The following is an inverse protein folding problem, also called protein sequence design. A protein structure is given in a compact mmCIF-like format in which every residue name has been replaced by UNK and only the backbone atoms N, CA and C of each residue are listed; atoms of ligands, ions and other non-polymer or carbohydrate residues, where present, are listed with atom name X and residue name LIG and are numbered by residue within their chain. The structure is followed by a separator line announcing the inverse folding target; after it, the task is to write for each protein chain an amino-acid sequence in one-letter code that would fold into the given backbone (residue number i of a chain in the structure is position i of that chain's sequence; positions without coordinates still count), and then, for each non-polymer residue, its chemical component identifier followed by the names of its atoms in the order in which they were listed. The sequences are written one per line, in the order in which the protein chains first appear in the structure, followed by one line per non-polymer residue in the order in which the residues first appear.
data_IF_759156189970
#
_entry.id   IF_759156189970
#
_cell.length_a   1.000
_cell.length_b   1.000
_cell.length_c   1.000
_cell.angle_alpha   90.00
_cell.angle_beta   90.00
_cell.angle_gamma   90.00
#
_symmetry.space_group_name_H-M   'P 1'
#
loop_
_entity.id
_entity.type
_entity.pdbx_description
1 polymer ?
#
# COMPACT_ATOMS: atom_id res chain seq x y z
N UNK A 1 7.92 -20.56 -29.93
CA UNK A 1 7.15 -19.70 -29.17
C UNK A 1 6.07 -19.59 -30.53
N UNK A 2 4.74 -20.18 -30.24
CA UNK A 2 3.72 -19.80 -30.84
C UNK A 2 3.05 -18.23 -31.02
N UNK A 3 2.23 -18.09 -32.47
CA UNK A 3 2.08 -16.81 -32.59
C UNK A 3 0.74 -16.47 -31.80
N UNK A 4 0.28 -17.83 -31.23
CA UNK A 4 -1.22 -17.89 -30.23
C UNK A 4 -0.69 -17.36 -29.07
N UNK A 5 0.68 -17.09 -28.28
CA UNK A 5 1.00 -16.17 -26.74
C UNK A 5 0.96 -14.79 -27.29
N UNK A 6 0.42 -14.26 -28.44
CA UNK A 6 0.26 -13.01 -28.80
C UNK A 6 -0.98 -12.61 -29.00
N UNK A 7 -1.74 -13.61 -28.63
CA UNK A 7 -3.69 -13.13 -28.43
C UNK A 7 -3.98 -13.67 -27.04
N UNK A 8 -3.41 -13.55 -26.82
CA UNK A 8 -3.59 -13.37 -24.54
C UNK A 8 -4.27 -11.95 -24.36
N UNK A 9 -4.97 -11.55 -24.16
CA UNK A 9 -5.45 -10.27 -23.76
C UNK A 9 -4.43 -9.40 -22.95
N UNK A 10 -3.91 -9.43 -23.11
CA UNK A 10 -2.63 -8.51 -21.52
C UNK A 10 -2.85 -7.38 -21.17
N UNK A 11 -4.31 -7.03 -20.78
CA UNK A 11 -4.71 -5.45 -20.97
C UNK A 11 -5.54 -5.48 -19.10
N UNK A 12 -5.07 -6.35 -18.32
CA UNK A 12 -5.16 -6.44 -17.24
C UNK A 12 -3.81 -5.88 -16.47
N UNK A 13 -3.99 -4.92 -16.49
CA UNK A 13 -2.17 -4.57 -15.18
C UNK A 13 -2.56 -5.70 -13.97
N UNK A 14 -3.58 -6.24 -13.67
CA UNK A 14 -3.93 -7.01 -12.39
C UNK A 14 -3.02 -8.66 -12.84
N UNK A 15 -2.66 -9.06 -14.09
CA UNK A 15 -2.30 -10.05 -14.73
C UNK A 15 -0.40 -10.32 -13.78
N UNK A 16 0.35 -9.38 -13.87
CA UNK A 16 1.44 -9.39 -13.02
C UNK A 16 1.91 -8.72 -12.07
N UNK A 17 2.44 -9.16 -11.20
CA UNK A 17 3.27 -8.18 -10.34
C UNK A 17 4.29 -7.06 -10.65
N UNK A 18 3.83 -6.24 -10.49
CA UNK A 18 4.51 -4.66 -11.07
C UNK A 18 6.06 -4.40 -10.85
N UNK A 19 6.69 -5.56 -9.96
CA UNK A 19 7.86 -5.66 -9.84
C UNK A 19 9.27 -5.59 -11.34
N UNK A 20 9.40 -4.64 -12.04
CA UNK A 20 10.58 -5.25 -13.26
C UNK A 20 11.75 -5.44 -12.50
N UNK A 21 12.98 -4.26 -11.74
CA UNK A 21 13.89 -5.23 -11.11
C UNK A 21 14.52 -4.65 -9.76
N UNK A 22 15.51 -4.71 -9.14
CA UNK A 22 16.07 -3.96 -8.16
C UNK A 22 17.60 -3.08 -9.19
N UNK A 23 17.31 -1.90 -9.43
CA UNK A 23 17.89 -0.84 -9.76
C UNK A 23 19.25 -0.53 -9.43
N UNK A 24 18.97 -0.37 -7.76
CA UNK A 24 19.64 0.15 -6.68
C UNK A 24 19.71 -0.91 -5.68
N UNK A 25 20.63 -0.97 -4.91
CA UNK A 25 20.63 -1.83 -3.52
C UNK A 25 19.13 -1.67 -2.71
N UNK A 26 18.25 -0.37 -2.69
CA UNK A 26 17.42 0.23 -2.49
C UNK A 26 16.25 0.54 -3.10
N UNK A 27 16.48 0.41 -3.97
CA UNK A 27 15.02 1.14 -4.70
C UNK A 27 14.68 -0.25 -6.06
N UNK A 28 13.54 -0.41 -6.24
CA UNK A 28 12.82 -1.48 -7.46
C UNK A 28 11.79 -0.63 -8.17
N UNK A 29 12.26 -0.67 -9.68
CA UNK A 29 11.21 -0.24 -10.26
C UNK A 29 10.40 -0.96 -10.57
N UNK A 30 9.12 -0.54 -11.20
CA UNK A 30 7.81 -1.23 -11.67
C UNK A 30 7.93 -0.95 -13.22
N UNK A 31 7.12 -1.89 -13.72
CA UNK A 31 6.94 -1.97 -15.14
C UNK A 31 6.02 -0.78 -15.82
N UNK A 32 5.53 0.07 -14.36
CA UNK A 32 5.11 1.09 -15.14
C UNK A 32 6.00 2.26 -14.96
N UNK A 33 7.67 2.19 -14.73
CA UNK A 33 8.30 3.61 -14.16
C UNK A 33 8.28 3.71 -12.76
N UNK A 34 7.14 3.42 -11.96
CA UNK A 34 7.05 3.48 -10.44
C UNK A 34 7.96 2.91 -9.91
N UNK A 35 8.84 4.00 -8.91
CA UNK A 35 10.13 3.14 -7.84
C UNK A 35 9.62 3.21 -6.42
N UNK A 36 9.75 1.80 -5.98
CA UNK A 36 9.91 1.43 -4.81
C UNK A 36 11.12 1.49 -4.01
N UNK A 37 10.82 2.01 -2.42
CA UNK A 37 11.73 2.25 -1.58
C UNK A 37 11.25 1.62 -0.18
N UNK A 38 11.81 0.71 0.52
CA UNK A 38 11.03 -0.29 1.96
C UNK A 38 12.25 0.03 2.78
N UNK A 39 11.39 0.61 3.88
CA UNK A 39 11.55 0.87 5.59
C UNK A 39 11.23 0.02 6.41
N UNK A 40 11.78 -0.40 7.36
CA UNK A 40 11.18 -0.95 8.72
C UNK A 40 10.82 0.38 9.57
N UNK A 41 10.56 0.13 10.71
CA UNK A 41 10.28 0.56 12.00
C UNK A 41 9.30 0.36 12.92
N UNK A 42 9.82 0.58 14.47
CA UNK A 42 9.04 1.07 15.24
C UNK A 42 8.06 1.55 15.33
N UNK A 43 6.93 1.38 14.93
CA UNK A 43 5.18 2.08 14.47
C UNK A 43 4.96 2.95 16.34
N UNK A 44 5.36 2.02 17.35
CA UNK A 44 5.14 2.33 19.06
C UNK A 44 5.73 3.84 19.33
N UNK A 45 7.00 3.70 18.75
CA UNK A 45 8.25 4.51 19.00
C UNK A 45 8.12 6.22 19.07
N UNK A 46 6.94 6.28 18.52
CA UNK A 46 6.60 7.88 17.82
C UNK A 46 6.87 9.07 18.42
N UNK A 47 7.95 9.62 18.25
CA UNK A 47 8.92 11.00 19.47
C UNK A 47 7.84 12.34 18.82
N UNK A 48 8.65 12.53 17.86
CA UNK A 48 8.50 14.17 17.04
C UNK A 48 6.91 13.97 15.68
N UNK A 49 6.08 14.84 16.37
CA UNK A 49 5.06 14.27 15.13
C UNK A 49 5.21 15.63 14.07
N UNK A 50 5.41 16.84 14.33
CA UNK A 50 5.19 18.05 13.95
C UNK A 50 6.33 18.14 12.56
N UNK A 51 7.61 17.45 12.87
CA UNK A 51 8.43 17.83 11.65
C UNK A 51 7.84 16.98 10.48
N UNK A 52 7.69 15.79 11.33
CA UNK A 52 7.45 14.31 9.42
C UNK A 52 6.42 14.85 9.53
N UNK A 53 4.92 15.49 9.97
CA UNK A 53 3.86 16.20 9.32
C UNK A 53 4.13 16.76 8.45
N UNK A 54 4.83 18.34 8.90
CA UNK A 54 4.96 19.17 7.95
C UNK A 54 5.56 19.10 6.57
N UNK A 55 6.80 18.46 6.69
CA UNK A 55 7.21 17.41 5.77
C UNK A 55 6.36 16.57 4.74
N UNK A 56 5.35 15.63 5.16
CA UNK A 56 4.39 15.09 4.15
C UNK A 56 3.34 16.07 3.76
N UNK A 57 2.98 17.01 4.09
CA UNK A 57 2.25 17.68 3.70
C UNK A 57 2.85 18.92 2.41
N UNK A 58 4.04 18.53 2.06
CA UNK A 58 4.88 19.22 1.15
C UNK A 58 4.62 18.48 0.02
N UNK A 59 5.21 16.99 0.37
CA UNK A 59 5.00 16.18 -0.54
C UNK A 59 4.07 16.26 -1.88
N UNK A 60 4.63 16.67 -3.29
CA UNK A 60 3.75 16.29 -4.66
C UNK A 60 3.00 15.11 -4.89
N UNK A 61 2.41 15.05 -5.88
CA UNK A 61 1.27 14.30 -6.14
C UNK A 61 2.33 13.00 -6.95
N UNK A 62 1.50 12.09 -6.62
CA UNK A 62 2.53 10.30 -7.63
C UNK A 62 3.36 10.01 -6.06
N UNK A 63 3.14 10.47 -4.74
CA UNK A 63 3.53 9.35 -3.67
C UNK A 63 2.45 8.71 -2.94
N UNK A 64 2.59 7.76 -2.92
CA UNK A 64 2.11 6.35 -1.90
C UNK A 64 2.71 5.90 -0.90
N UNK A 65 1.56 5.25 -0.12
CA UNK A 65 2.78 4.95 0.74
C UNK A 65 1.61 3.85 1.71
N UNK A 66 2.29 2.68 1.34
CA UNK A 66 2.05 1.17 1.80
C UNK A 66 2.19 0.92 3.31
N UNK A 67 1.66 0.40 4.09
CA UNK A 67 2.31 0.34 5.40
C UNK A 67 1.68 -1.55 5.73
N UNK A 68 2.64 -2.14 6.14
CA UNK A 68 2.10 -3.89 5.98
C UNK A 68 2.87 -4.16 7.92
N UNK A 69 2.02 -4.88 8.27
CA UNK A 69 2.64 -5.22 9.58
C UNK A 69 1.54 -6.72 9.19
N UNK A 70 2.13 -8.00 9.96
CA UNK A 70 2.12 -9.59 10.16
C UNK A 70 1.93 -10.04 11.13
N UNK A 71 1.85 -11.33 11.29
CA UNK A 71 1.73 -12.17 12.35
C UNK A 71 3.23 -12.93 12.33
N UNK A 72 4.12 -12.82 10.97
CA UNK A 72 5.72 -12.76 10.73
C UNK A 72 6.22 -12.00 10.91
N UNK A 73 6.01 -11.02 11.31
CA UNK A 73 6.81 -9.84 11.52
C UNK A 73 6.02 -8.27 12.32
N UNK A 74 6.53 -8.32 13.50
CA UNK A 74 5.76 -7.67 14.68
C UNK A 74 6.31 -5.95 14.12
N UNK A 75 7.23 -5.79 13.21
CA UNK A 75 7.58 -4.88 12.97
C UNK A 75 6.62 -4.18 11.91
N UNK A 76 6.52 -2.66 11.91
CA UNK A 76 6.11 -2.10 10.78
C UNK A 76 6.29 -1.81 9.38
N UNK A 77 6.57 -1.89 8.70
CA UNK A 77 6.90 -1.93 6.77
C UNK A 77 6.17 -0.86 6.46
N UNK A 78 7.13 0.45 5.54
CA UNK A 78 6.75 0.64 4.88
C UNK A 78 7.12 0.96 3.29
N UNK A 79 6.56 0.63 2.55
CA UNK A 79 6.67 0.80 1.15
C UNK A 79 6.63 2.16 0.64
N UNK A 80 7.62 2.99 0.13
CA UNK A 80 7.53 4.40 -0.17
C UNK A 80 7.65 4.30 -1.92
N UNK A 81 6.67 4.92 -2.46
CA UNK A 81 6.27 4.69 -3.95
C UNK A 81 5.82 5.96 -5.00
N UNK A 82 6.87 6.36 -5.33
CA UNK A 82 6.66 7.61 -6.31
C UNK A 82 6.40 7.45 -8.23
N UNK A 83 5.31 7.82 -8.40
CA UNK A 83 4.89 7.46 -9.75
C UNK A 83 5.45 8.41 -10.62
N UNK A 84 6.93 8.60 -11.00
CA UNK A 84 7.08 10.09 -11.83
C UNK A 84 6.36 10.06 -13.01
N UNK A 85 5.83 11.52 -13.19
CA UNK A 85 4.90 12.23 -14.04
C UNK A 85 5.46 13.63 -14.95
N UNK A 86 5.59 12.80 -16.45
CA UNK A 86 6.03 13.81 -17.14
C UNK A 86 5.06 14.51 -17.89
N UNK A 87 5.24 15.97 -18.17
CA UNK A 87 4.93 17.08 -19.07
C UNK A 87 5.54 16.57 -20.43
N UNK A 88 4.97 15.81 -21.12
CA UNK A 88 4.68 15.64 -22.65
C UNK A 88 5.51 16.78 -23.35
N UNK A 89 4.53 17.43 -23.45
CA UNK A 89 5.35 18.95 -24.24
C UNK A 89 6.54 19.57 -24.23
N UNK A 90 7.15 19.39 -22.60
CA UNK A 90 8.65 20.36 -22.09
C UNK A 90 9.41 19.01 -21.90
N UNK A 91 9.20 17.75 -21.73
CA UNK A 91 9.60 16.61 -21.23
C UNK A 91 10.55 16.77 -20.28
N UNK A 92 9.73 17.41 -19.75
CA UNK A 92 9.70 17.49 -18.09
C UNK A 92 9.39 17.19 -16.44
N UNK A 93 10.00 16.65 -15.54
CA UNK A 93 9.20 16.18 -14.55
C UNK A 93 7.79 17.18 -14.15
N UNK A 94 6.81 16.86 -13.70
CA UNK A 94 5.76 17.95 -13.68
C UNK A 94 5.40 17.32 -12.34
N UNK A 95 5.82 16.40 -11.31
CA UNK A 95 5.59 16.20 -9.84
C UNK A 95 6.81 15.72 -8.99
N UNK A 96 7.94 17.02 -9.44
CA UNK A 96 9.01 16.75 -9.22
C UNK A 96 9.44 16.08 -7.69
N UNK A 97 9.75 15.48 -7.09
CA UNK A 97 10.18 15.45 -5.41
C UNK A 97 11.13 17.06 -4.96
N UNK A 98 12.11 17.29 -5.84
CA UNK A 98 13.06 18.12 -5.57
C UNK A 98 13.00 19.17 -6.64
N UNK A 99 13.71 20.36 -6.08
CA UNK A 99 13.33 21.37 -7.34
C UNK A 99 14.80 21.31 -7.89
N UNK A 100 14.99 20.30 -8.44
CA UNK A 100 16.16 20.15 -9.26
C UNK A 100 16.10 19.79 -10.92
N UNK A 101 17.33 20.39 -11.54
CA UNK A 101 17.30 20.49 -13.17
C UNK A 101 18.11 19.18 -13.31
N UNK A 102 18.16 18.17 -12.74
CA UNK A 102 18.72 16.58 -13.55
C UNK A 102 17.18 15.67 -13.25
N UNK A 103 17.49 15.34 -14.71
CA UNK A 103 16.04 14.56 -15.30
C UNK A 103 16.24 12.72 -15.11
N UNK A 104 17.75 12.78 -13.93
CA UNK A 104 17.19 11.16 -13.71
C UNK A 104 16.54 10.64 -12.30
N UNK A 105 15.59 10.15 -12.64
CA UNK A 105 14.58 9.72 -11.49
C UNK A 105 14.90 8.47 -10.44
N UNK A 106 15.77 7.88 -10.87
CA UNK A 106 16.65 7.00 -9.73
C UNK A 106 17.33 8.22 -8.57
N UNK A 107 18.12 9.35 -9.64
CA UNK A 107 18.76 10.17 -8.33
C UNK A 107 17.90 11.12 -7.44
N UNK A 108 16.61 11.65 -8.30
CA UNK A 108 15.27 12.37 -7.31
C UNK A 108 15.26 11.49 -6.34
N UNK A 109 14.57 10.30 -6.54
CA UNK A 109 14.10 9.57 -5.45
C UNK A 109 15.06 8.88 -4.50
N UNK A 110 16.27 8.81 -4.68
CA UNK A 110 17.76 8.66 -3.83
C UNK A 110 17.53 9.31 -2.99
N UNK A 111 17.93 10.90 -3.37
CA UNK A 111 17.65 12.12 -2.57
C UNK A 111 16.88 12.01 -1.91
N UNK A 112 15.31 12.20 -2.48
CA UNK A 112 14.46 11.70 -1.64
C UNK A 112 13.94 11.32 -0.33
N UNK A 113 14.38 9.57 -0.29
CA UNK A 113 14.46 9.05 0.61
C UNK A 113 15.79 9.08 1.69
N UNK A 114 17.03 10.12 1.34
CA UNK A 114 17.97 10.26 2.42
C UNK A 114 17.22 11.34 3.35
N UNK A 115 16.67 12.57 2.40
CA UNK A 115 15.94 13.45 3.76
C UNK A 115 14.47 13.02 4.35
N UNK A 116 13.87 11.89 3.29
CA UNK A 116 12.57 11.08 3.65
C UNK A 116 13.02 10.25 5.13
N UNK A 117 14.27 9.74 5.07
CA UNK A 117 14.87 8.64 6.32
C UNK A 117 15.56 9.68 7.61
N UNK A 118 15.91 11.07 6.84
CA UNK A 118 16.55 11.71 8.17
C UNK A 118 15.12 11.92 8.84
N UNK A 119 14.02 11.92 8.43
CA UNK A 119 12.66 12.70 9.15
C UNK A 119 11.60 11.63 9.66
N UNK A 120 12.21 10.59 9.12
CA UNK A 120 11.87 9.12 9.61
C UNK A 120 12.56 8.88 10.99
N UNK A 121 14.02 9.47 11.25
CA UNK A 121 14.55 8.82 12.32
C UNK A 121 14.80 9.92 13.67
N UNK A 122 13.98 11.32 13.11
CA UNK A 122 13.98 12.14 14.12
C UNK A 122 12.45 11.32 14.78
N UNK A 123 11.55 10.86 14.65
CA UNK A 123 10.05 10.60 14.24
C UNK A 123 9.91 9.86 15.45
N UNK A 124 10.60 8.32 14.68
CA UNK A 124 10.61 6.99 14.88
C UNK A 124 11.88 6.24 15.66
N UNK A 125 11.86 5.26 16.38
CA UNK A 125 12.76 4.47 16.95
C UNK A 125 13.20 3.37 15.67
N UNK A 126 14.19 2.91 15.74
CA UNK A 126 14.51 1.30 14.75
C UNK A 126 14.64 1.62 13.50
N UNK A 127 14.11 2.44 12.78
CA UNK A 127 14.28 3.52 11.20
C UNK A 127 14.91 2.58 10.19
N UNK A 128 15.04 1.56 9.39
CA UNK A 128 16.34 0.95 8.66
C UNK A 128 15.40 1.24 7.21
N UNK A 129 16.61 1.17 6.50
CA UNK A 129 16.16 1.17 5.19
C UNK A 129 16.84 -0.17 4.69
N UNK A 130 15.43 -0.89 3.94
CA UNK A 130 15.57 -2.47 3.30
C UNK A 130 16.84 -2.51 2.09
N UNK A 131 17.76 -3.04 1.85
CA UNK A 131 18.89 -3.08 0.96
C UNK A 131 18.61 -4.62 0.40
N UNK A 132 19.25 -5.42 -0.98
CA UNK A 132 19.04 -6.28 -1.52
C UNK A 132 18.20 -7.98 -1.08
N UNK A 133 19.05 -8.24 -0.32
CA UNK A 133 18.30 -9.52 -0.14
C UNK A 133 17.11 -9.28 0.90
N UNK A 134 16.93 -8.64 1.81
CA UNK A 134 16.02 -8.03 2.50
C UNK A 134 14.85 -7.49 2.09
N UNK A 135 14.70 -6.67 0.88
CA UNK A 135 14.24 -6.19 -0.17
C UNK A 135 13.32 -7.11 -1.37
N UNK A 136 14.14 -8.08 -1.58
CA UNK A 136 13.78 -9.45 -2.05
C UNK A 136 12.83 -10.46 -1.10
N UNK A 137 13.43 -11.01 -0.19
CA UNK A 137 12.32 -11.66 1.33
C UNK A 137 11.03 -10.73 1.40
N UNK A 138 11.26 -9.13 1.65
CA UNK A 138 10.07 -8.57 1.89
C UNK A 138 8.81 -8.65 0.99
N UNK A 139 9.54 -8.59 -0.25
CA UNK A 139 8.52 -8.35 -1.72
C UNK A 139 8.17 -9.98 -1.71
N UNK A 140 9.06 -10.83 -1.66
CA UNK A 140 8.12 -12.31 -1.54
C UNK A 140 7.63 -12.97 -0.63
N UNK A 141 7.50 -12.38 0.88
CA UNK A 141 6.59 -12.42 1.84
C UNK A 141 5.28 -12.09 1.40
N UNK A 142 5.09 -10.83 0.83
CA UNK A 142 4.12 -10.62 0.58
C UNK A 142 3.34 -11.32 0.06
N UNK A 143 3.87 -11.52 -1.18
CA UNK A 143 3.02 -13.20 -2.07
C UNK A 143 2.96 -14.14 -1.87
N UNK A 144 3.60 -14.85 -1.16
CA UNK A 144 3.90 -16.37 -0.74
C UNK A 144 3.51 -16.44 0.76
N UNK A 145 3.79 -15.60 1.49
CA UNK A 145 3.87 -15.29 2.70
C UNK A 145 4.98 -16.25 3.49
N UNK A 146 5.78 -16.83 2.76
CA UNK A 146 7.25 -17.07 3.42
C UNK A 146 8.41 -16.27 3.75
N UNK A 147 9.34 -16.82 4.24
CA UNK A 147 10.19 -15.65 4.87
C UNK A 147 11.13 -15.74 3.97
N UNK A 148 11.67 -16.43 3.00
CA UNK A 148 12.98 -16.00 2.38
C UNK A 148 12.86 -16.10 0.77
N UNK A 149 13.73 -15.69 0.29
CA UNK A 149 13.97 -16.65 -1.34
C UNK A 149 16.02 -16.07 -1.68
N UNK A 150 16.20 -16.77 -2.06
CA UNK A 150 17.34 -16.29 -2.74
C UNK A 150 17.49 -15.33 -3.62
N UNK A 151 18.54 -14.67 -3.43
CA UNK A 151 19.06 -13.71 -4.14
C UNK A 151 19.20 -14.23 -5.64
N UNK A 152 18.00 -13.31 -6.72
CA UNK A 152 19.01 -13.97 -8.01
C UNK A 152 20.27 -13.58 -8.41
N UNK A 153 21.04 -13.99 -9.78
CA UNK A 153 21.91 -13.42 -10.27
C UNK A 153 21.95 -12.43 -11.06
N UNK A 154 20.37 -12.30 -11.39
CA UNK A 154 19.71 -11.35 -12.57
C UNK A 154 19.12 -9.86 -11.53
N UNK A 155 19.08 -9.13 -11.36
CA UNK A 155 17.96 -8.18 -10.64
C UNK A 155 17.20 -7.60 -11.30
N UNK A 156 16.50 -8.49 -12.89
CA UNK A 156 15.92 -7.52 -13.72
C UNK A 156 14.84 -9.12 -13.76
N UNK A 157 13.19 -8.52 -14.41
CA UNK A 157 12.49 -9.81 -14.33
C UNK A 157 12.06 -10.45 -12.47
N UNK A 158 11.90 -9.41 -11.62
CA UNK A 158 11.51 -9.76 -10.15
C UNK A 158 10.26 -10.29 -9.98
N UNK A 159 9.25 -9.48 -11.06
CA UNK A 159 7.63 -10.36 -10.96
C UNK A 159 7.78 -11.86 -11.04
N UNK A 160 8.47 -12.06 -12.64
CA UNK A 160 8.51 -13.74 -12.81
C UNK A 160 9.27 -14.44 -11.47
N UNK A 161 10.86 -14.10 -11.15
CA UNK A 161 11.49 -14.30 -10.22
C UNK A 161 10.46 -15.30 -8.80
N UNK A 162 9.97 -13.88 -8.91
CA UNK A 162 9.43 -14.40 -7.14
C UNK A 162 8.53 -14.62 -7.11
N UNK A 163 7.17 -15.52 -8.49
CA UNK A 163 6.01 -15.85 -8.65
C UNK A 163 6.68 -17.31 -9.37
N UNK A 164 7.56 -18.20 -9.70
CA UNK A 164 7.81 -19.06 -10.78
C UNK A 164 7.44 -20.36 -9.56
N UNK A 165 7.45 -20.25 -8.20
CA UNK A 165 7.30 -21.58 -7.21
C UNK A 165 6.02 -21.70 -6.89
N UNK A 166 5.16 -20.09 -7.15
CA UNK A 166 3.87 -19.96 -6.56
C UNK A 166 2.61 -20.37 -7.56
N UNK A 167 1.58 -21.26 -6.84
CA UNK A 167 0.45 -20.70 -7.91
C UNK A 167 -0.76 -19.91 -7.08
N UNK A 168 -1.33 -19.25 -7.82
CA UNK A 168 -2.36 -18.07 -7.41
C UNK A 168 -3.86 -18.43 -8.65
N UNK A 169 -4.62 -19.06 -7.23
CA UNK A 169 -5.26 -19.82 -8.24
C UNK A 169 -6.93 -19.14 -6.82
N UNK A 170 -8.27 -18.47 -7.93
CA UNK A 170 -9.63 -18.19 -7.36
C UNK A 170 -9.84 -19.51 -7.19
N UNK A 171 -10.70 -19.75 -5.38
CA UNK A 171 -11.29 -21.20 -4.98
C UNK A 171 -12.25 -20.36 -4.57
N UNK A 172 -13.70 -20.38 -5.38
CA UNK A 172 -14.99 -20.10 -4.61
C UNK A 172 -15.22 -19.02 -4.38
N UNK A 173 -15.13 -18.17 -3.28
CA UNK A 173 -14.92 -16.75 -2.92
C UNK A 173 -13.53 -16.80 -2.00
N UNK A 174 -12.53 -17.14 -2.21
CA UNK A 174 -11.43 -17.12 -2.04
C UNK A 174 -10.30 -17.24 -2.38
N UNK A 175 -9.09 -17.02 -2.40
CA UNK A 175 -7.50 -16.94 -3.24
C UNK A 175 -7.12 -17.90 -2.48
N UNK A 176 -6.46 -18.98 -3.46
CA UNK A 176 -5.66 -19.79 -3.02
C UNK A 176 -4.43 -19.67 -3.50
N UNK A 177 -3.47 -19.56 -2.48
CA UNK A 177 -1.85 -19.19 -2.51
C UNK A 177 -1.35 -20.16 -2.13
N UNK A 178 -0.47 -20.92 -2.93
CA UNK A 178 0.30 -22.33 -2.73
C UNK A 178 -0.66 -22.75 -1.55
N UNK A 179 -0.84 -23.17 -0.62
CA UNK A 179 -0.88 -24.46 0.29
C UNK A 179 -2.40 -23.41 1.05
N UNK A 180 -2.01 -21.90 1.41
CA UNK A 180 -2.92 -21.26 1.87
C UNK A 180 -4.08 -20.86 1.49
N UNK A 181 -5.25 -20.94 2.02
CA UNK A 181 -6.58 -20.22 1.88
C UNK A 181 -6.34 -18.80 2.07
N UNK A 182 -6.81 -17.90 1.22
CA UNK A 182 -6.84 -16.92 2.03
C UNK A 182 -8.06 -15.71 1.35
N UNK A 183 -8.34 -14.74 2.43
CA UNK A 183 -9.46 -13.88 2.56
C UNK A 183 -9.21 -12.64 2.95
N UNK A 184 -10.00 -11.43 2.20
CA UNK A 184 -9.66 -10.15 2.50
C UNK A 184 -10.44 -9.35 3.11
N UNK A 185 -10.53 -8.35 4.30
CA UNK A 185 -11.53 -7.83 4.93
C UNK A 185 -11.48 -6.74 4.62
N UNK A 186 -11.89 -5.69 3.85
CA UNK A 186 -11.67 -4.44 3.81
C UNK A 186 -12.63 -3.83 5.07
N UNK A 187 -11.82 -2.77 5.91
CA UNK A 187 -12.62 -1.63 6.79
C UNK A 187 -12.65 -0.47 5.73
N UNK A 188 -13.94 0.12 6.07
CA UNK A 188 -14.17 1.19 5.44
C UNK A 188 -14.48 2.46 6.30
N UNK A 189 -13.98 3.72 5.73
CA UNK A 189 -13.62 4.99 6.42
C UNK A 189 -12.24 4.96 6.84
N UNK A 190 -12.48 5.29 8.60
CA UNK A 190 -10.82 5.99 8.86
C UNK A 190 -11.08 5.40 10.30
N UNK A 191 -10.10 3.82 10.21
CA UNK A 191 -10.22 2.61 11.36
C UNK A 191 -9.14 3.47 12.26
N UNK A 192 -8.42 3.96 12.31
CA UNK A 192 -6.89 4.19 13.05
C UNK A 192 -6.76 3.94 14.49
N UNK A 193 -7.76 4.42 14.93
CA UNK A 193 -7.86 4.13 16.64
C UNK A 193 -8.09 2.84 16.92
N UNK A 194 -8.62 2.10 15.77
CA UNK A 194 -9.05 0.56 16.42
C UNK A 194 -7.94 -0.31 15.42
N UNK A 195 -7.13 -0.27 15.10
CA UNK A 195 -6.39 -1.07 13.95
C UNK A 195 -5.58 -1.85 15.38
N UNK A 196 -4.86 -1.00 16.09
CA UNK A 196 -4.15 -2.09 17.29
C UNK A 196 -4.94 -3.01 18.13
N UNK A 197 -6.48 -2.86 18.36
CA UNK A 197 -7.13 -3.50 18.99
C UNK A 197 -7.92 -4.83 18.49
N UNK A 198 -7.84 -4.32 16.85
CA UNK A 198 -8.06 -5.46 15.80
C UNK A 198 -7.39 -6.65 16.06
N UNK A 199 -6.08 -6.01 15.23
CA UNK A 199 -4.79 -6.58 15.01
C UNK A 199 -4.29 -7.52 16.26
N UNK A 200 -4.64 -6.71 17.19
CA UNK A 200 -4.43 -8.16 18.75
C UNK A 200 -5.50 -8.95 19.50
N UNK A 201 -6.95 -8.65 18.47
CA UNK A 201 -7.56 -9.77 18.35
C UNK A 201 -8.09 -10.60 17.62
N UNK A 202 -7.08 -10.60 16.41
CA UNK A 202 -6.59 -11.46 15.63
C UNK A 202 -5.75 -12.36 16.13
N UNK A 203 -4.85 -11.54 16.48
CA UNK A 203 -3.29 -12.79 17.29
C UNK A 203 -4.30 -13.64 17.97
N UNK A 204 -4.79 -13.47 19.10
CA UNK A 204 -5.76 -13.95 20.21
C UNK A 204 -6.75 -14.79 19.81
N UNK A 205 -6.77 -14.64 18.19
CA UNK A 205 -7.55 -15.77 17.87
C UNK A 205 -6.81 -17.29 17.10
N UNK A 206 -4.77 -17.07 17.00
CA UNK A 206 -4.69 -17.65 16.51
C UNK A 206 -4.72 -17.87 14.99
N UNK A 207 -4.98 -16.63 14.53
CA UNK A 207 -4.92 -16.34 12.82
C UNK A 207 -3.91 -15.68 12.23
N UNK A 208 -3.18 -16.41 11.38
CA UNK A 208 -2.21 -15.64 10.57
C UNK A 208 -3.16 -14.59 9.72
N UNK A 209 -2.55 -13.57 9.41
CA UNK A 209 -3.02 -12.02 9.36
C UNK A 209 -1.87 -11.41 8.83
N UNK A 210 -1.97 -10.26 7.55
CA UNK A 210 -1.18 -9.29 6.64
C UNK A 210 -2.22 -8.30 6.95
N UNK A 211 -2.21 -7.49 7.47
CA UNK A 211 -2.81 -5.93 8.00
C UNK A 211 -1.97 -4.98 6.45
N UNK A 212 -2.88 -4.51 5.97
CA UNK A 212 -1.96 -3.43 4.56
C UNK A 212 -3.12 -2.41 4.62
N UNK A 213 -2.15 -1.25 5.02
CA UNK A 213 -2.77 0.36 4.46
C UNK A 213 -2.28 1.04 3.34
N UNK A 214 -3.18 1.49 2.57
CA UNK A 214 -2.42 1.97 1.52
C UNK A 214 -2.96 3.56 1.73
N UNK A 215 -1.76 4.49 1.45
CA UNK A 215 -2.07 6.37 1.18
C UNK A 215 -1.97 6.70 0.54
N UNK A 216 -2.55 7.34 -0.59
CA UNK A 216 -2.10 8.27 -2.00
C UNK A 216 -2.23 9.74 -1.34
N UNK A 217 -1.43 10.25 -1.54
CA UNK A 217 -1.24 11.91 -1.38
C UNK A 217 -2.00 12.65 -1.84
N UNK A 218 -2.24 13.33 -1.85
CA UNK A 218 -2.76 14.38 -2.38
C UNK A 218 -2.16 15.65 -2.47
N UNK A 219 -1.62 16.63 -3.77
CA UNK A 219 -0.98 17.86 -3.77
C UNK A 219 -2.05 18.97 -3.18
N UNK A 220 -1.39 20.19 -2.73
CA UNK A 220 -2.90 21.03 -2.71
C UNK A 220 -3.51 21.39 -3.27
N UNK A 221 -3.22 21.68 -4.49
CA UNK A 221 -3.96 22.09 -6.26
C UNK A 221 -4.97 20.93 -5.94
N UNK A 222 -4.68 19.58 -6.66
CA UNK A 222 -5.93 18.69 -6.48
C UNK A 222 -6.68 18.20 -5.42
N UNK A 223 -6.14 18.62 -4.57
CA UNK A 223 -7.04 18.29 -3.20
C UNK A 223 -8.47 18.87 -3.40
N UNK A 224 -8.46 20.32 -3.24
CA UNK A 224 -10.04 20.86 -3.31
C UNK A 224 -10.83 20.20 -4.59
N UNK A 225 -10.20 20.31 -5.98
CA UNK A 225 -11.28 19.80 -6.94
C UNK A 225 -11.63 18.60 -6.52
N UNK A 226 -11.00 17.53 -6.23
CA UNK A 226 -11.07 16.26 -5.48
C UNK A 226 -11.92 15.97 -4.43
N UNK A 227 -11.77 17.03 -3.56
CA UNK A 227 -13.01 17.08 -2.73
C UNK A 227 -14.23 17.50 -2.62
N UNK A 228 -13.84 18.34 -3.60
CA UNK A 228 -15.59 18.92 -4.30
C UNK A 228 -16.18 18.13 -5.36
N UNK A 229 -15.12 17.80 -6.38
CA UNK A 229 -16.12 16.29 -7.10
C UNK A 229 -16.50 15.07 -6.15
N UNK A 230 -16.07 14.93 -4.89
CA UNK A 230 -16.19 13.27 -4.53
C UNK A 230 -17.98 14.28 -3.95
N UNK A 231 -17.74 15.26 -3.28
CA UNK A 231 -19.22 15.68 -2.13
C UNK A 231 -19.81 16.26 -2.95
N UNK A 232 -19.83 16.65 -4.71
CA UNK A 232 -20.63 17.26 -5.20
C UNK A 232 -22.43 16.83 -5.38
N UNK A 233 -22.09 15.56 -5.80
CA UNK A 233 -23.15 15.03 -5.81
C UNK A 233 -24.28 14.52 -4.43
N UNK A 234 -23.48 14.50 -3.22
CA UNK A 234 -23.65 14.30 -2.01
C UNK A 234 -24.37 15.72 -1.52
N UNK A 235 -23.96 17.03 -1.96
CA UNK A 235 -24.49 18.08 -1.23
C UNK A 235 -25.24 18.58 -2.17
N UNK A 236 -25.95 18.09 -3.71
CA UNK A 236 -26.07 18.88 -5.01
C UNK A 236 -27.15 19.82 -3.91
N UNK A 237 -28.16 19.66 -3.28
CA UNK A 237 -29.34 20.34 -2.75
C UNK A 237 -28.62 21.42 -1.90
N UNK A 238 -27.97 21.06 -1.30
CA UNK A 238 -27.43 21.81 -0.26
C UNK A 238 -25.67 22.19 -0.64
N UNK A 239 -25.05 23.13 -1.22
CA UNK A 239 -23.88 23.51 -1.98
C UNK A 239 -23.00 24.17 -0.69
N UNK A 240 -24.27 24.87 0.18
CA UNK A 240 -23.25 25.39 1.24
C UNK A 240 -22.37 24.33 2.45
N UNK A 241 -22.98 23.09 2.42
CA UNK A 241 -22.80 21.80 3.37
C UNK A 241 -20.99 21.43 2.44
N UNK A 242 -21.07 22.33 1.57
CA UNK A 242 -19.07 21.52 0.90
C UNK A 242 -18.49 22.23 1.96
N UNK A 243 -18.75 23.42 2.21
CA UNK A 243 -17.62 23.86 2.79
C UNK A 243 -17.20 23.60 4.29
N UNK A 244 -18.22 22.41 4.74
CA UNK A 244 -17.93 21.71 5.75
C UNK A 244 -17.21 20.44 5.71
N UNK A 245 -17.42 19.86 4.36
CA UNK A 245 -16.85 18.59 3.91
C UNK A 245 -14.99 18.81 3.16
N UNK A 246 -14.98 20.27 2.44
CA UNK A 246 -13.90 20.46 1.90
C UNK A 246 -13.31 21.49 2.70
N UNK A 247 -12.46 20.70 3.59
CA UNK A 247 -11.62 21.32 4.47
C UNK A 247 -10.10 22.14 3.97
N UNK A 248 -9.41 23.04 4.77
CA UNK A 248 -8.18 23.64 3.86
C UNK A 248 -6.97 22.88 4.54
N UNK A 249 -6.87 21.29 4.97
CA UNK A 249 -6.28 20.40 5.47
C UNK A 249 -5.48 19.21 4.91
N UNK A 250 -5.01 18.42 4.84
CA UNK A 250 -4.22 17.43 4.10
C UNK A 250 -5.44 16.43 4.00
N UNK A 251 -5.80 16.04 2.36
CA UNK A 251 -6.27 15.19 1.67
C UNK A 251 -5.46 13.62 0.99
N UNK A 252 -5.76 12.56 1.36
CA UNK A 252 -5.46 11.67 1.10
C UNK A 252 -6.19 10.60 0.80
N UNK A 253 -6.26 9.80 -0.08
CA UNK A 253 -7.10 8.66 -0.30
C UNK A 253 -6.00 7.51 0.70
N UNK A 254 -7.17 6.78 1.59
CA UNK A 254 -6.80 5.70 2.35
C UNK A 254 -7.65 4.31 2.03
N UNK A 255 -6.67 3.56 2.41
CA UNK A 255 -7.26 2.08 2.19
C UNK A 255 -6.70 1.23 3.47
N UNK A 256 -7.69 0.78 3.83
CA UNK A 256 -7.32 -0.34 5.20
C UNK A 256 -7.96 -1.96 4.70
N UNK A 257 -7.17 -2.86 4.37
CA UNK A 257 -7.31 -3.98 4.33
C UNK A 257 -6.51 -4.93 5.30
N UNK A 258 -7.37 -6.21 6.13
CA UNK A 258 -6.99 -6.91 6.63
C UNK A 258 -6.80 -8.28 5.72
N UNK A 259 -5.60 -8.92 4.97
CA UNK A 259 -5.32 -10.32 4.49
C UNK A 259 -5.64 -11.57 5.58
N UNK A 260 -6.34 -12.14 5.39
CA UNK A 260 -6.02 -13.41 6.16
C UNK A 260 -5.94 -14.83 5.56
N UNK A 261 -5.50 -15.58 6.38
CA UNK A 261 -4.82 -17.34 5.51
C UNK A 261 -4.55 -17.97 6.31
N UNK A 262 -4.96 -19.46 6.32
CA UNK A 262 -4.81 -20.60 6.91
C UNK A 262 -4.83 -21.65 5.84
N UNK A 263 -4.45 -23.07 5.96
CA UNK A 263 -4.50 -23.97 5.57
C UNK A 263 -5.60 -24.41 5.70
N UNK A 264 -6.22 -24.43 6.74
CA UNK A 264 -7.43 -25.03 6.92
C UNK A 264 -8.75 -23.97 6.59
N UNK A 265 -9.46 -24.25 5.15
CA UNK A 265 -10.78 -23.32 5.06
C UNK A 265 -11.38 -23.14 6.09
N UNK A 266 -12.11 -24.27 6.69
CA UNK A 266 -13.36 -24.22 7.35
C UNK A 266 -12.65 -23.62 8.72
N UNK A 267 -11.94 -23.67 8.97
CA UNK A 267 -11.52 -22.80 9.93
C UNK A 267 -11.17 -21.28 10.18
N UNK A 268 -10.41 -20.48 8.70
CA UNK A 268 -10.77 -19.64 8.89
C UNK A 268 -11.69 -18.81 8.02
N UNK A 269 -12.34 -19.60 8.05
CA UNK A 269 -14.25 -19.60 7.14
C UNK A 269 -15.12 -18.71 8.75
N UNK A 270 -14.61 -20.07 9.78
CA UNK A 270 -15.51 -19.36 11.20
C UNK A 270 -14.49 -18.58 12.10
N UNK A 271 -13.20 -18.16 11.93
CA UNK A 271 -12.66 -17.23 12.60
C UNK A 271 -12.71 -15.21 11.56
N UNK A 272 -13.20 -15.75 10.42
CA UNK A 272 -13.89 -14.36 9.45
C UNK A 272 -14.90 -13.74 10.39
N UNK A 273 -16.01 -14.76 10.34
CA UNK A 273 -17.20 -14.86 10.60
C UNK A 273 -17.18 -13.90 12.09
N UNK A 274 -16.19 -14.43 13.19
CA UNK A 274 -16.36 -13.56 14.28
C UNK A 274 -15.33 -12.49 14.45
N UNK A 275 -14.45 -12.22 13.34
CA UNK A 275 -13.98 -11.02 13.41
C UNK A 275 -14.56 -9.98 12.55
N UNK A 276 -15.56 -10.06 11.98
CA UNK A 276 -16.58 -9.46 10.86
C UNK A 276 -17.37 -8.96 12.44
N UNK A 277 -18.19 -9.93 13.33
CA UNK A 277 -18.87 -9.45 13.98
C UNK A 277 -18.01 -8.50 15.22
N UNK A 278 -17.24 -8.86 15.70
CA UNK A 278 -16.26 -8.07 16.64
C UNK A 278 -16.06 -6.81 15.92
N UNK A 279 -15.45 -6.50 15.04
CA UNK A 279 -15.41 -5.20 13.88
C UNK A 279 -16.34 -4.06 14.01
N UNK A 280 -17.64 -5.04 13.73
CA UNK A 280 -18.95 -4.36 13.17
C UNK A 280 -19.30 -4.29 14.78
N UNK A 281 -19.27 -4.81 15.73
CA UNK A 281 -19.65 -4.30 17.52
C UNK A 281 -18.83 -3.27 17.64
N UNK A 282 -17.58 -2.66 17.22
CA UNK A 282 -17.19 -1.62 17.54
C UNK A 282 -17.11 -0.40 16.53
N UNK A 283 -18.56 -0.43 15.71
CA UNK A 283 -18.94 0.64 15.24
C UNK A 283 -18.05 0.70 13.70
N UNK A 284 -17.63 -0.18 12.76
CA UNK A 284 -16.39 0.04 12.21
C UNK A 284 -17.47 -0.64 10.80
N UNK A 285 -17.26 -0.33 9.85
CA UNK A 285 -18.16 -1.38 8.60
C UNK A 285 -17.23 -1.92 8.07
N UNK A 286 -17.57 -3.51 7.32
CA UNK A 286 -16.26 -3.77 6.96
C UNK A 286 -16.96 -4.42 6.02
N UNK A 287 -15.93 -4.80 4.36
CA UNK A 287 -16.55 -5.67 3.57
C UNK A 287 -15.57 -6.78 3.60
N UNK A 288 -16.47 -8.19 3.89
CA UNK A 288 -15.46 -9.49 3.51
C UNK A 288 -15.68 -9.65 1.90
N UNK A 289 -14.58 -9.94 0.91
CA UNK A 289 -14.01 -9.74 -0.20
C UNK A 289 -14.57 -11.45 -1.01
N UNK A 290 -15.65 -11.44 -1.17
CA UNK A 290 -16.02 -12.35 -1.87
C UNK A 290 -15.93 -12.37 -3.44
N UNK A 291 -16.36 -11.96 -4.78
CA UNK A 291 -16.14 -11.55 -5.82
C UNK A 291 -15.35 -11.37 -5.93
N UNK A 292 -14.78 -9.84 -5.66
CA UNK A 292 -13.35 -9.51 -5.83
C UNK A 292 -12.21 -9.52 -5.10
N UNK A 293 -12.10 -10.90 -4.73
CA UNK A 293 -10.93 -11.27 -3.68
C UNK A 293 -9.82 -11.02 -4.15
N UNK A 294 -9.85 -11.34 -5.68
CA UNK A 294 -8.32 -11.32 -6.40
C UNK A 294 -7.73 -9.77 -6.52
N UNK A 295 -8.72 -9.05 -6.80
CA UNK A 295 -8.60 -7.66 -6.91
C UNK A 295 -8.26 -6.77 -5.75
N UNK A 296 -8.85 -7.03 -4.84
CA UNK A 296 -9.04 -6.97 -3.08
C UNK A 296 -7.53 -7.18 -2.57
N UNK A 297 -6.84 -8.62 -3.12
CA UNK A 297 -5.94 -9.17 -2.62
C UNK A 297 -4.18 -8.44 -3.74
N UNK A 298 -4.80 -7.96 -4.55
CA UNK A 298 -3.67 -7.42 -5.17
C UNK A 298 -3.65 -5.65 -5.01
N UNK A 299 -4.65 -5.41 -4.63
CA UNK A 299 -4.29 -3.78 -4.48
C UNK A 299 -3.58 -4.12 -2.78
N UNK A 300 -3.42 -5.13 -2.20
CA UNK A 300 -2.83 -4.92 -1.48
C UNK A 300 -1.14 -5.17 -1.51
N UNK A 301 -0.56 -4.99 -2.50
CA UNK A 301 0.62 -5.53 -3.33
C UNK A 301 1.44 -3.82 -3.68
N UNK A 302 2.43 -3.64 -3.18
CA UNK A 302 3.05 -2.34 -3.48
C UNK A 302 3.29 -2.15 -4.89
N UNK A 303 2.37 -1.38 -5.44
CA UNK A 303 2.89 -0.68 -6.66
C UNK A 303 1.72 -1.35 -7.53
N UNK A 304 0.73 -2.02 -6.85
CA UNK A 304 -0.55 -2.49 -7.46
C UNK A 304 -1.92 -0.93 -7.47
N UNK A 305 -1.48 -0.16 -8.18
CA UNK A 305 -2.04 1.47 -8.13
C UNK A 305 -3.75 1.25 -8.62
N UNK A 306 -3.73 0.21 -9.58
CA UNK A 306 -4.63 0.29 -10.12
C UNK A 306 -5.73 -1.00 -9.60
N UNK A 307 -5.49 -1.78 -8.78
CA UNK A 307 -6.45 -3.04 -8.32
C UNK A 307 -6.98 -2.24 -6.83
N UNK A 308 -8.38 -3.18 -6.68
CA UNK A 308 -8.90 -2.68 -5.82
C UNK A 308 -9.65 -1.22 -5.71
N UNK A 309 -10.33 -0.64 -6.69
CA UNK A 309 -10.67 0.69 -6.57
C UNK A 309 -11.99 1.06 -5.38
N UNK A 310 -11.36 1.19 -4.03
CA UNK A 310 -12.55 1.32 -2.82
C UNK A 310 -11.97 1.98 -2.21
N UNK A 311 -11.50 3.53 -2.52
CA UNK A 311 -10.49 4.30 -1.27
C UNK A 311 -11.97 5.51 -0.83
N UNK A 312 -11.55 5.32 0.92
CA UNK A 312 -11.91 6.63 1.39
C UNK A 312 -11.18 7.93 1.39
N UNK A 313 -11.67 8.74 1.10
CA UNK A 313 -11.46 10.33 0.40
C UNK A 313 -11.23 10.71 2.16
N UNK A 314 -10.01 10.88 2.96
CA UNK A 314 -9.64 11.50 4.35
C UNK A 314 -9.37 13.05 4.56
N UNK A 315 -9.48 13.68 5.10
CA UNK A 315 -8.88 14.69 5.30
C UNK A 315 -8.58 14.47 6.91
N UNK A 316 -7.16 15.07 7.08
CA UNK A 316 -6.27 15.12 8.30
C UNK A 316 -5.76 16.39 8.56
N UNK A 317 -5.29 16.70 9.79
CA UNK A 317 -4.36 17.73 10.09
C UNK A 317 -2.93 17.16 10.41
N UNK A 318 -3.10 16.21 10.54
CA UNK A 318 -1.26 15.44 10.95
C UNK A 318 -1.48 13.87 10.01
N UNK A 319 -0.62 14.13 9.18
CA UNK A 319 -0.78 12.95 8.54
C UNK A 319 0.24 11.84 8.91
N UNK A 320 1.38 12.11 9.98
CA UNK A 320 1.90 11.49 10.44
C UNK A 320 1.34 10.10 11.41
N UNK A 321 0.14 10.71 11.83
CA UNK A 321 -0.53 9.37 12.61
C UNK A 321 -1.13 8.24 11.98
N UNK A 322 -1.20 8.21 10.56
CA UNK A 322 -1.19 7.39 9.91
C UNK A 322 0.09 6.38 9.17
N UNK A 323 1.14 6.27 10.07
CA UNK A 323 2.18 5.80 10.26
C UNK A 323 2.51 5.00 11.10
N UNK A 324 1.42 5.12 12.17
CA UNK A 324 1.12 4.15 13.49
C UNK A 324 0.28 3.13 12.97
N UNK A 325 0.25 1.90 12.95
CA UNK A 325 -0.96 0.52 12.66
C UNK A 325 -1.17 -0.50 14.40
#
# INVERSE_FOLDING_TARGET
MSLKEYDIKNNEISEWIPYLGLMTPRIIQNKDDSLISIIEYDDSSLMNKDNLNKFLKQLPLGISFYFEKSTLSPITTCYIIWNPAYDLKNNKLSNSLIKETNNDHFYIFDKFLDEFFSKMNKSFQNVNILSKQDVLNRLYRILTYEKSIAMPDATLYLDCYLTQDFSYKKYKHMLKIGEYYTNCIRLLGYPNFFVKDILSYIKNMNLNYRYSRRITVLDNQTKIQTQENYFKNWCSSHRSFLSVFCTKESAFYIENIIVLYDRNKDFLNEQILQLDKYINNKGIATISENYNIGDTWFSTIPGMFRSGYCHSLVSCKNISYNFIL
#
